data_IF_830146530983
#
_entry.id   IF_830146530983
#
_cell.length_a   1.000
_cell.length_b   1.000
_cell.length_c   1.000
_cell.angle_alpha   90.00
_cell.angle_beta   90.00
_cell.angle_gamma   90.00
#
_symmetry.space_group_name_H-M   'P 1'
#
loop_
_entity.id
_entity.type
_entity.pdbx_description
1 polymer ?
#
# COMPACT_ATOMS: atom_id res chain seq x y z
N UNK A 1 -57.83 -55.19 47.27
CA UNK A 1 -58.42 -54.12 48.10
C UNK A 1 -57.77 -52.84 47.23
N UNK A 2 -59.08 -52.28 47.14
CA UNK A 2 -59.11 -51.10 47.31
C UNK A 2 -58.25 -49.51 47.64
N UNK A 3 -58.54 -48.46 46.85
CA UNK A 3 -59.38 -47.68 46.34
C UNK A 3 -58.38 -46.21 46.44
N UNK A 4 -58.59 -45.54 45.40
CA UNK A 4 -59.01 -44.52 45.16
C UNK A 4 -58.12 -43.48 45.06
N UNK A 5 -59.01 -42.52 43.61
CA UNK A 5 -58.91 -41.37 43.39
C UNK A 5 -58.31 -40.06 44.09
N UNK A 6 -57.61 -39.20 43.38
CA UNK A 6 -57.75 -37.39 43.59
C UNK A 6 -57.33 -36.88 42.24
N UNK A 7 -59.12 -36.74 41.65
CA UNK A 7 -58.70 -35.80 40.65
C UNK A 7 -58.64 -34.76 41.28
N UNK A 8 -57.80 -33.57 40.71
CA UNK A 8 -57.58 -32.19 40.76
C UNK A 8 -57.32 -31.28 39.75
N UNK A 9 -57.95 -31.16 38.98
CA UNK A 9 -57.91 -30.18 38.12
C UNK A 9 -57.24 -28.74 38.34
N UNK A 10 -57.39 -28.57 37.02
CA UNK A 10 -57.42 -26.41 37.13
C UNK A 10 -56.02 -25.56 38.03
N UNK A 11 -55.51 -25.54 35.89
CA UNK A 11 -55.37 -24.43 35.98
C UNK A 11 -54.45 -23.17 36.02
N UNK A 12 -54.00 -22.58 34.51
CA UNK A 12 -52.93 -21.63 34.94
C UNK A 12 -52.01 -21.63 33.19
N UNK A 13 -52.61 -21.65 32.42
CA UNK A 13 -52.82 -20.54 31.96
C UNK A 13 -52.62 -19.26 32.05
N UNK A 14 -51.71 -18.61 31.45
CA UNK A 14 -51.33 -17.45 30.69
C UNK A 14 -49.87 -17.25 31.57
N UNK A 15 -48.92 -17.14 31.04
CA UNK A 15 -48.32 -15.73 30.66
C UNK A 15 -47.52 -16.23 29.11
N UNK A 16 -47.85 -15.93 28.32
CA UNK A 16 -47.26 -14.90 27.04
C UNK A 16 -46.13 -14.11 27.49
N UNK A 17 -45.03 -14.63 27.88
CA UNK A 17 -43.76 -14.20 27.72
C UNK A 17 -43.15 -13.89 26.57
N UNK A 18 -43.67 -12.67 25.54
CA UNK A 18 -43.00 -12.49 24.47
C UNK A 18 -41.81 -11.95 24.55
N UNK A 19 -40.81 -12.47 24.95
CA UNK A 19 -39.57 -12.25 25.01
C UNK A 19 -39.23 -11.52 23.17
N UNK A 20 -39.09 -10.85 22.93
CA UNK A 20 -38.80 -10.13 21.93
C UNK A 20 -37.20 -9.72 22.09
N UNK A 21 -36.36 -10.47 21.94
CA UNK A 21 -35.21 -10.81 22.12
C UNK A 21 -34.64 -9.88 20.54
N UNK A 22 -34.53 -8.45 20.77
CA UNK A 22 -34.26 -7.67 20.28
C UNK A 22 -32.55 -8.40 19.40
N UNK A 23 -32.46 -8.81 18.53
CA UNK A 23 -31.24 -8.93 18.04
C UNK A 23 -30.21 -7.70 17.55
N UNK A 24 -29.67 -6.87 18.45
CA UNK A 24 -28.93 -5.95 18.05
C UNK A 24 -27.79 -6.70 17.08
N UNK A 25 -28.22 -6.80 15.78
CA UNK A 25 -27.23 -7.22 14.83
C UNK A 25 -25.83 -6.16 14.75
N UNK A 26 -25.19 -5.73 15.99
CA UNK A 26 -24.48 -4.71 15.36
C UNK A 26 -23.49 -5.50 14.03
N UNK A 27 -23.78 -4.59 12.73
CA UNK A 27 -23.16 -4.83 11.62
C UNK A 27 -21.86 -4.08 12.17
N UNK A 28 -20.72 -4.36 12.25
CA UNK A 28 -19.47 -3.98 12.14
C UNK A 28 -19.42 -3.56 10.85
N UNK A 29 -19.46 -3.15 10.15
CA UNK A 29 -19.05 -1.81 9.15
C UNK A 29 -17.67 -1.86 9.07
N UNK A 30 -17.49 -3.14 8.62
CA UNK A 30 -15.70 -3.16 8.27
C UNK A 30 -15.53 -2.10 7.13
N UNK A 31 -15.05 -0.85 7.87
CA UNK A 31 -14.52 -0.04 6.75
C UNK A 31 -13.64 -0.65 5.55
N UNK A 32 -13.71 -0.67 4.60
CA UNK A 32 -12.69 -1.47 3.74
C UNK A 32 -11.22 -0.86 3.75
N UNK A 33 -10.44 -1.85 4.12
CA UNK A 33 -9.09 -1.54 4.21
C UNK A 33 -8.37 -0.46 3.80
N UNK A 34 -8.67 -0.70 1.96
CA UNK A 34 -8.26 0.00 0.94
C UNK A 34 -8.15 1.28 0.78
N UNK A 35 -9.02 2.03 1.59
CA UNK A 35 -8.79 3.84 1.78
C UNK A 35 -7.63 4.24 2.37
N UNK A 36 -6.87 3.36 3.37
CA UNK A 36 -5.89 4.09 3.67
C UNK A 36 -4.46 3.86 3.72
N UNK A 37 -4.12 2.97 2.19
CA UNK A 37 -3.33 3.06 1.48
C UNK A 37 -2.76 3.79 0.40
N UNK A 38 -3.44 5.12 0.46
CA UNK A 38 -2.75 5.95 -0.60
C UNK A 38 -2.35 6.86 -0.24
N UNK A 39 -1.38 7.72 0.22
CA UNK A 39 -0.47 9.16 0.70
C UNK A 39 -0.94 10.10 0.14
N UNK A 40 -1.28 10.88 0.42
CA UNK A 40 -1.60 12.27 -0.41
C UNK A 40 0.04 12.42 -1.56
N UNK A 41 0.83 12.33 -1.32
CA UNK A 41 2.22 12.45 -2.04
C UNK A 41 2.81 10.98 -2.96
N UNK A 42 1.82 9.87 -2.62
CA UNK A 42 1.55 8.87 -3.75
C UNK A 42 2.08 9.02 -4.59
N UNK A 43 1.60 9.91 -5.53
CA UNK A 43 1.87 10.51 -6.94
C UNK A 43 3.11 10.57 -6.94
N UNK A 44 4.07 11.68 -5.90
CA UNK A 44 5.35 11.71 -6.33
C UNK A 44 6.08 10.81 -5.87
N UNK A 45 6.10 9.79 -5.00
CA UNK A 45 6.39 8.62 -4.81
C UNK A 45 6.53 7.48 -5.79
N UNK A 46 5.39 7.57 -6.58
CA UNK A 46 5.66 6.91 -8.07
C UNK A 46 6.35 7.60 -9.29
N UNK A 47 6.13 8.73 -8.91
CA UNK A 47 7.40 9.38 -10.14
C UNK A 47 8.77 9.03 -9.38
N UNK A 48 9.00 9.03 -8.04
CA UNK A 48 10.09 8.78 -7.58
C UNK A 48 10.95 7.07 -7.82
N UNK A 49 9.84 6.28 -7.73
CA UNK A 49 10.05 5.50 -8.02
C UNK A 49 10.65 4.71 -9.78
N UNK A 50 9.86 6.00 -10.49
CA UNK A 50 10.08 5.47 -12.23
C UNK A 50 11.60 6.01 -11.83
N UNK A 51 12.26 7.36 -11.73
CA UNK A 51 13.43 7.89 -11.72
C UNK A 51 13.92 7.15 -11.24
N UNK A 52 14.33 6.10 -10.28
CA UNK A 52 15.09 5.32 -9.62
C UNK A 52 15.46 4.13 -10.00
N UNK A 53 14.26 3.87 -10.80
CA UNK A 53 14.34 2.70 -12.21
C UNK A 53 15.06 3.05 -13.30
N UNK A 54 15.19 4.01 -13.63
CA UNK A 54 15.61 5.03 -14.77
C UNK A 54 17.10 4.83 -14.64
N UNK A 55 17.65 5.90 -13.03
CA UNK A 55 19.06 5.60 -12.87
C UNK A 55 19.40 4.49 -12.54
N UNK A 56 18.71 3.42 -11.85
CA UNK A 56 19.75 2.24 -12.04
C UNK A 56 19.83 1.71 -13.35
N UNK A 57 19.53 1.99 -14.29
CA UNK A 57 19.69 1.62 -16.01
C UNK A 57 20.74 2.36 -16.28
N UNK A 58 20.74 3.81 -16.78
CA UNK A 58 21.29 4.64 -17.03
C UNK A 58 22.97 4.88 -16.55
N UNK A 59 22.50 4.71 -15.16
CA UNK A 59 24.20 5.44 -14.88
C UNK A 59 25.34 3.51 -14.65
N UNK A 60 24.95 2.56 -14.51
CA UNK A 60 25.48 1.72 -15.23
C UNK A 60 25.98 2.07 -16.81
N UNK A 61 25.05 2.08 -17.60
CA UNK A 61 25.37 2.19 -18.55
C UNK A 61 26.60 3.25 -19.15
N UNK A 62 26.58 4.43 -18.87
CA UNK A 62 27.23 5.23 -18.83
C UNK A 62 28.58 5.30 -17.63
N UNK A 63 28.88 3.58 -17.18
CA UNK A 63 30.33 3.71 -16.34
C UNK A 63 30.15 4.19 -15.21
N UNK A 64 28.83 4.26 -14.38
CA UNK A 64 29.21 4.52 -13.35
C UNK A 64 29.18 2.99 -12.30
N UNK A 65 29.86 3.09 -11.32
CA UNK A 65 29.84 1.74 -10.80
C UNK A 65 28.80 1.83 -9.31
N UNK A 66 27.60 1.58 -9.82
CA UNK A 66 25.91 1.88 -8.63
C UNK A 66 25.26 0.86 -9.64
N UNK A 67 25.71 -0.51 -9.43
CA UNK A 67 24.95 -1.09 -10.06
C UNK A 67 23.64 -1.66 -9.05
N UNK A 68 24.10 -1.39 -7.64
CA UNK A 68 22.98 -1.45 -6.58
C UNK A 68 22.66 -0.75 -5.89
N UNK A 69 23.14 0.75 -5.82
CA UNK A 69 22.63 1.69 -5.33
C UNK A 69 21.62 2.45 -5.35
N UNK A 70 20.78 1.76 -6.90
CA UNK A 70 19.26 2.69 -7.32
C UNK A 70 18.65 1.53 -6.41
N UNK A 71 18.58 0.02 -6.67
CA UNK A 71 17.98 -0.77 -5.74
C UNK A 71 18.17 -0.81 -4.31
N UNK A 72 19.34 -0.63 -4.05
CA UNK A 72 19.06 0.13 -2.32
C UNK A 72 18.26 1.39 -2.02
N UNK A 73 18.25 2.15 -2.68
CA UNK A 73 17.59 2.90 -2.48
C UNK A 73 16.10 3.36 -2.12
N UNK A 74 15.93 2.17 -3.50
CA UNK A 74 14.01 2.13 -3.87
C UNK A 74 13.79 1.10 -2.29
N UNK A 75 14.78 0.04 -1.87
CA UNK A 75 14.19 -0.81 -0.54
C UNK A 75 14.33 0.56 0.73
N UNK A 76 15.29 1.74 0.40
CA UNK A 76 15.20 2.26 1.38
C UNK A 76 13.42 3.41 1.32
N UNK A 77 13.28 3.99 0.19
CA UNK A 77 12.29 4.23 -0.08
C UNK A 77 10.72 3.76 1.26
N UNK A 78 11.24 2.15 0.81
CA UNK A 78 9.79 1.23 0.52
C UNK A 78 9.79 1.07 2.59
N UNK A 79 10.95 0.99 2.61
CA UNK A 79 10.93 0.79 4.15
C UNK A 79 11.22 2.14 5.18
N UNK A 80 11.34 3.04 4.40
CA UNK A 80 10.58 4.37 5.26
C UNK A 80 9.48 4.85 5.15
N UNK A 81 8.47 4.23 4.17
CA UNK A 81 7.36 4.40 4.07
C UNK A 81 6.30 3.60 4.45
N UNK A 82 6.82 2.70 5.48
CA UNK A 82 6.24 1.68 5.97
C UNK A 82 5.25 1.16 4.98
N UNK A 83 5.93 0.43 3.77
CA UNK A 83 4.41 0.26 2.84
C UNK A 83 4.00 -0.91 2.57
N UNK A 84 2.58 -1.17 2.83
CA UNK A 84 1.80 -2.17 2.59
C UNK A 84 2.87 -2.76 1.24
N UNK A 85 1.85 -4.77 1.85
CA UNK A 85 2.24 -5.30 0.38
C UNK A 85 1.87 -4.92 -0.97
N UNK A 86 0.80 -4.18 -1.31
CA UNK A 86 0.04 -3.41 -2.29
C UNK A 86 0.71 -2.13 -2.66
N UNK A 87 1.03 -1.63 -1.53
CA UNK A 87 1.58 -0.31 -2.14
C UNK A 87 3.00 -0.65 -2.49
N UNK A 88 3.97 -1.42 -1.85
CA UNK A 88 5.00 -1.75 -2.17
C UNK A 88 5.32 -2.18 -3.44
N UNK A 89 4.24 -3.11 -4.00
CA UNK A 89 3.85 -3.98 -5.11
C UNK A 89 4.24 -2.64 -6.34
N UNK A 90 2.86 -2.02 -6.02
CA UNK A 90 2.91 -0.70 -6.94
C UNK A 90 3.89 -0.08 -7.56
N UNK A 91 4.84 0.89 -6.31
CA UNK A 91 6.15 1.11 -6.43
C UNK A 91 7.40 0.37 -6.76
N UNK A 92 7.35 -0.65 -6.74
CA UNK A 92 8.66 -1.69 -6.93
C UNK A 92 7.94 -1.93 -9.03
N UNK A 93 6.87 -2.02 -9.11
CA UNK A 93 6.12 -2.24 -10.43
C UNK A 93 6.56 -1.20 -11.29
N UNK A 94 6.51 0.47 -10.96
CA UNK A 94 7.03 1.50 -11.40
C UNK A 94 8.34 1.44 -11.20
N UNK A 95 9.21 1.56 -10.68
CA UNK A 95 10.53 1.22 -10.94
C UNK A 95 11.17 0.06 -11.68
N UNK A 96 10.70 -1.38 -11.81
CA UNK A 96 10.75 -2.29 -12.55
C UNK A 96 10.48 -1.68 -14.14
N UNK A 97 9.17 -1.06 -14.79
CA UNK A 97 8.67 -0.57 -15.78
C UNK A 97 9.20 0.78 -16.49
N UNK A 98 9.62 1.47 -15.72
CA UNK A 98 11.08 1.90 -15.98
C UNK A 98 12.83 1.88 -16.35
N UNK A 99 12.72 0.79 -15.32
CA UNK A 99 14.54 0.27 -15.62
C UNK A 99 13.81 -0.86 -17.18
N UNK A 100 13.20 -1.35 -17.66
CA UNK A 100 12.75 -2.04 -18.46
C UNK A 100 12.71 -1.42 -20.01
N UNK A 101 11.74 -0.10 -20.08
CA UNK A 101 11.24 0.80 -20.65
C UNK A 101 12.69 1.10 -21.56
N UNK A 102 14.09 1.40 -20.36
CA UNK A 102 14.88 2.14 -20.60
C UNK A 102 16.19 1.47 -21.41
N UNK A 103 16.02 0.20 -20.75
CA UNK A 103 16.77 -0.77 -21.04
C UNK A 103 16.70 -0.79 -22.50
N UNK A 104 15.06 -1.11 -23.07
CA UNK A 104 15.20 -1.66 -24.62
C UNK A 104 15.71 -0.71 -25.23
N UNK A 105 15.52 0.82 -24.88
CA UNK A 105 15.18 2.20 -25.58
C UNK A 105 17.13 2.68 -25.90
N UNK A 106 17.70 2.47 -24.79
CA UNK A 106 18.75 2.90 -24.47
C UNK A 106 20.14 1.67 -24.26
N UNK A 107 20.73 1.59 -25.42
CA UNK A 107 21.79 0.48 -25.20
C UNK A 107 22.87 0.67 -25.20
N UNK A 108 23.37 1.78 -25.24
CA UNK A 108 24.41 2.52 -25.04
C UNK A 108 24.87 4.16 -24.43
N UNK A 109 25.89 4.38 -23.71
CA UNK A 109 25.80 5.93 -23.33
C UNK A 109 25.95 7.44 -24.39
N UNK A 110 24.72 7.37 -25.12
CA UNK A 110 24.68 8.59 -25.59
C UNK A 110 24.47 10.20 -25.12
N UNK A 111 24.90 11.09 -25.56
CA UNK A 111 24.74 12.46 -25.07
C UNK A 111 23.00 12.74 -24.35
N UNK A 112 22.10 11.99 -25.33
CA UNK A 112 20.83 11.91 -24.78
C UNK A 112 20.41 10.78 -23.70
N UNK A 113 21.13 9.95 -23.48
CA UNK A 113 21.27 9.22 -21.90
C UNK A 113 22.12 10.24 -20.96
N UNK A 114 22.94 10.62 -21.11
CA UNK A 114 23.98 11.61 -20.28
C UNK A 114 22.70 12.85 -19.84
N UNK A 115 21.95 13.63 -20.80
CA UNK A 115 21.01 14.41 -20.45
C UNK A 115 19.41 13.63 -19.50
N UNK A 116 19.49 12.82 -19.52
CA UNK A 116 18.54 12.07 -19.18
C UNK A 116 18.90 11.56 -17.55
N UNK A 117 20.10 11.13 -17.52
CA UNK A 117 20.95 11.32 -15.89
C UNK A 117 20.82 12.53 -15.33
N UNK A 118 21.34 13.61 -15.96
CA UNK A 118 20.87 14.86 -15.18
C UNK A 118 19.83 15.36 -15.11
N UNK A 119 18.79 15.07 -15.93
CA UNK A 119 16.81 15.66 -15.39
C UNK A 119 16.83 14.59 -14.30
N UNK A 120 16.85 13.46 -14.94
CA UNK A 120 16.30 12.40 -13.24
C UNK A 120 16.84 12.65 -12.47
N UNK A 121 17.91 13.00 -12.20
CA UNK A 121 18.82 12.92 -10.53
C UNK A 121 18.30 14.48 -10.43
N UNK A 122 18.38 15.75 -11.08
CA UNK A 122 17.92 16.90 -10.49
C UNK A 122 16.46 16.46 -10.05
N UNK A 123 15.17 16.09 -10.63
CA UNK A 123 14.23 15.77 -10.59
C UNK A 123 13.98 15.27 -8.98
N UNK A 124 14.73 14.01 -8.86
CA UNK A 124 14.49 12.95 -8.03
C UNK A 124 14.58 13.73 -6.88
N UNK A 125 15.84 14.91 -6.53
CA UNK A 125 16.49 15.29 -5.26
C UNK A 125 15.65 16.27 -5.04
N UNK A 126 14.48 16.89 -6.09
CA UNK A 126 13.65 18.01 -5.62
C UNK A 126 12.23 17.49 -5.25
N UNK A 127 11.91 16.19 -5.98
CA UNK A 127 11.05 15.23 -5.25
C UNK A 127 10.97 15.24 -4.02
N UNK A 128 12.23 14.67 -3.64
CA UNK A 128 12.37 13.70 -2.48
C UNK A 128 12.72 15.09 -1.39
N UNK A 129 13.23 16.16 -1.60
CA UNK A 129 13.20 17.20 -0.33
C UNK A 129 11.82 17.75 -0.20
N UNK A 130 10.46 17.76 -1.41
CA UNK A 130 9.58 18.84 -1.28
C UNK A 130 8.66 17.38 -0.27
N UNK A 131 9.02 16.15 -1.12
CA UNK A 131 7.99 14.99 -0.10
C UNK A 131 8.35 15.60 1.99
N UNK A 132 9.72 15.10 1.88
CA UNK A 132 10.02 15.64 3.07
C UNK A 132 9.74 16.64 3.71
N UNK A 133 9.91 17.97 3.24
CA UNK A 133 9.89 19.20 3.61
C UNK A 133 8.11 19.27 3.87
N UNK A 134 7.26 18.55 3.10
CA UNK A 134 5.58 18.78 3.30
C UNK A 134 5.25 18.16 4.42
N UNK A 135 6.37 16.80 4.13
CA UNK A 135 5.23 15.57 4.63
C UNK A 135 6.09 14.91 5.94
N UNK A 136 6.98 14.64 5.97
CA UNK A 136 8.53 14.55 6.88
C UNK A 136 8.19 14.69 8.23
N UNK A 137 8.29 13.98 9.11
CA UNK A 137 7.18 13.80 10.15
C UNK A 137 9.14 14.48 10.73
N UNK A 138 8.53 15.52 11.87
CA UNK A 138 9.44 16.55 12.91
C UNK A 138 9.75 15.17 14.26
#
# INVERSE_FOLDING_TARGET
MARRRGIGERGGWWRRGLFAGLLLSAALLGRPAFAQDVAPYDDQLMRLAEILGALHHLRPLCGADEAQTWRDQMAALLAAEQASPERAKRLTDRFNRSYRGLAETHRGCTDTARMLIDRYTAEGAALAQDVVARWGRS
#
